data_IF_822909762487
#
_entry.id   IF_822909762487
#
_cell.length_a   1.000
_cell.length_b   1.000
_cell.length_c   1.000
_cell.angle_alpha   90.00
_cell.angle_beta   90.00
_cell.angle_gamma   90.00
#
_symmetry.space_group_name_H-M   'P 1'
#
loop_
_entity.id
_entity.type
_entity.pdbx_description
1 polymer ?
#
# COMPACT_ATOMS: atom_id res chain seq x y z
N UNK A 1 2.12 -18.40 -19.35
CA UNK A 1 3.39 -17.28 -19.13
C UNK A 1 2.43 -16.38 -18.69
N UNK A 2 3.22 -15.86 -17.49
CA UNK A 2 3.24 -14.47 -16.70
C UNK A 2 4.06 -13.74 -17.03
N UNK A 3 3.79 -12.14 -17.85
CA UNK A 3 4.40 -11.33 -17.96
C UNK A 3 4.42 -10.49 -16.84
N UNK A 4 5.74 -10.56 -16.31
CA UNK A 4 5.89 -9.89 -14.71
C UNK A 4 6.37 -8.29 -14.86
N UNK A 5 5.78 -7.00 -14.77
CA UNK A 5 6.15 -5.49 -14.69
C UNK A 5 6.70 -5.17 -13.59
N UNK A 6 7.98 -5.51 -13.10
CA UNK A 6 8.53 -4.86 -12.19
C UNK A 6 8.27 -3.73 -11.56
N UNK A 7 8.31 -2.48 -12.79
CA UNK A 7 7.69 -0.74 -12.56
C UNK A 7 6.88 0.04 -12.80
N UNK A 8 6.28 0.44 -12.41
CA UNK A 8 5.15 1.29 -12.87
C UNK A 8 5.77 2.91 -12.78
N UNK A 9 5.65 3.70 -14.27
CA UNK A 9 6.63 4.89 -14.73
C UNK A 9 5.27 5.82 -14.03
N UNK A 10 5.18 6.91 -13.50
CA UNK A 10 4.63 8.35 -14.15
C UNK A 10 4.56 8.43 -15.64
N UNK A 11 4.23 9.47 -15.61
CA UNK A 11 3.87 10.72 -16.92
C UNK A 11 5.04 10.96 -17.47
N UNK A 12 6.10 11.42 -16.11
CA UNK A 12 7.49 12.02 -16.26
C UNK A 12 8.49 10.93 -16.22
N UNK A 13 7.88 9.49 -16.43
CA UNK A 13 9.36 8.39 -16.79
C UNK A 13 9.65 7.95 -15.27
N UNK A 14 9.29 8.86 -14.19
CA UNK A 14 10.08 8.40 -13.10
C UNK A 14 9.66 6.87 -12.63
N UNK A 15 10.27 6.16 -12.28
CA UNK A 15 9.87 4.58 -11.33
C UNK A 15 9.39 5.15 -9.49
N UNK A 16 7.91 4.63 -10.00
CA UNK A 16 7.02 4.58 -8.89
C UNK A 16 7.73 3.52 -8.08
N UNK A 17 8.62 4.25 -6.90
CA UNK A 17 9.40 3.18 -6.03
C UNK A 17 8.92 2.82 -4.14
N UNK A 18 8.24 4.07 -3.91
CA UNK A 18 7.57 3.62 -2.91
C UNK A 18 6.81 2.57 -2.47
N UNK A 19 6.09 2.07 -3.06
CA UNK A 19 4.43 1.30 -3.01
C UNK A 19 5.42 -0.15 -3.11
N UNK A 20 5.08 -0.52 -1.88
CA UNK A 20 5.20 -2.32 -1.42
C UNK A 20 4.22 -3.03 -1.52
N UNK A 21 4.49 -4.13 -2.13
CA UNK A 21 3.64 -4.89 -2.52
C UNK A 21 3.06 -6.17 -1.15
N UNK A 22 2.29 -6.12 -0.57
CA UNK A 22 1.31 -6.85 0.43
C UNK A 22 0.62 -8.20 -0.06
N UNK A 23 1.12 -9.44 0.30
CA UNK A 23 0.38 -10.70 -0.15
C UNK A 23 -0.23 -10.92 0.82
N UNK A 24 -1.58 -11.75 1.20
CA UNK A 24 -2.00 -12.68 1.97
C UNK A 24 -2.25 -13.58 1.73
N UNK A 25 -2.07 -14.87 1.75
CA UNK A 25 -2.67 -15.77 1.33
C UNK A 25 -3.76 -16.39 2.05
N UNK A 26 -5.01 -16.80 1.25
CA UNK A 26 -6.17 -17.38 1.76
C UNK A 26 -6.22 -18.09 3.03
N UNK A 27 -5.03 -19.10 2.81
CA UNK A 27 -4.82 -20.07 4.43
C UNK A 27 -4.10 -19.34 5.55
N UNK A 28 -3.88 -18.09 5.34
CA UNK A 28 -3.30 -17.07 6.22
C UNK A 28 -4.76 -15.88 6.87
N UNK A 29 -5.51 -16.20 6.63
CA UNK A 29 -6.43 -15.45 6.88
C UNK A 29 -7.12 -16.24 7.83
N UNK A 30 -7.41 -15.35 9.54
CA UNK A 30 -8.33 -16.37 10.45
C UNK A 30 -10.17 -16.13 10.13
N UNK A 31 -10.32 -16.88 11.26
CA UNK A 31 -11.84 -16.49 10.66
C UNK A 31 -12.10 -15.20 11.61
N UNK A 32 -11.52 -14.04 11.62
CA UNK A 32 -12.47 -12.70 11.44
C UNK A 32 -11.33 -12.15 11.36
N UNK A 33 -10.76 -12.05 9.71
CA UNK A 33 -10.04 -11.41 8.74
C UNK A 33 -8.78 -10.90 9.28
N UNK A 34 -8.19 -11.62 10.28
CA UNK A 34 -6.75 -11.35 11.44
C UNK A 34 -5.92 -11.90 10.32
N UNK A 35 -4.40 -11.63 9.99
CA UNK A 35 -3.58 -11.36 8.71
C UNK A 35 -2.99 -12.67 9.84
N UNK A 36 -2.38 -13.86 9.62
CA UNK A 36 -1.45 -14.65 10.37
C UNK A 36 -0.25 -14.78 10.22
N UNK A 37 -0.34 -14.37 8.65
CA UNK A 37 0.73 -14.68 7.51
C UNK A 37 0.76 -13.76 6.22
N UNK A 38 1.96 -13.46 5.77
CA UNK A 38 2.07 -12.46 4.69
C UNK A 38 3.21 -12.63 4.00
N UNK A 39 3.46 -12.51 2.80
CA UNK A 39 4.15 -11.94 1.84
C UNK A 39 4.61 -10.30 1.62
N UNK A 40 5.80 -9.50 1.73
CA UNK A 40 5.61 -8.34 1.66
C UNK A 40 6.70 -8.33 0.68
N UNK A 41 7.16 -7.13 -0.08
CA UNK A 41 8.21 -6.99 -0.76
C UNK A 41 7.79 -5.93 -2.06
N UNK A 42 8.54 -5.29 -2.08
CA UNK A 42 8.69 -4.73 -4.07
C UNK A 42 8.24 -5.53 -5.02
N UNK A 43 9.03 -7.14 -4.88
CA UNK A 43 9.05 -7.84 -5.97
C UNK A 43 8.00 -9.07 -5.22
N UNK A 44 7.27 -9.10 -4.63
CA UNK A 44 6.40 -9.73 -3.89
C UNK A 44 5.24 -10.13 -4.74
N UNK A 45 5.30 -11.29 -5.28
CA UNK A 45 4.58 -11.78 -6.02
C UNK A 45 3.50 -12.64 -6.08
N UNK A 46 2.41 -12.80 -5.51
CA UNK A 46 1.34 -13.13 -5.59
C UNK A 46 1.42 -14.98 -6.21
N UNK A 47 1.64 -15.99 -5.01
CA UNK A 47 1.78 -17.34 -5.51
C UNK A 47 0.82 -17.85 -5.07
N UNK A 48 -0.73 -17.90 -5.79
CA UNK A 48 -1.64 -18.64 -5.28
C UNK A 48 -2.91 -17.79 -5.15
N UNK A 49 -4.02 -18.43 -4.52
CA UNK A 49 -5.14 -17.62 -4.00
C UNK A 49 -5.09 -17.22 -3.05
N UNK A 50 -5.17 -15.78 -2.66
CA UNK A 50 -5.27 -14.51 -1.38
C UNK A 50 -5.97 -13.63 -2.20
N UNK A 51 -5.38 -11.92 -1.45
CA UNK A 51 -5.34 -10.74 -1.32
C UNK A 51 -3.94 -10.15 -1.50
N UNK A 52 -4.16 -9.45 -2.63
CA UNK A 52 -2.94 -8.36 -2.93
C UNK A 52 -2.92 -7.23 -2.96
N UNK A 53 -2.62 -6.69 -1.85
CA UNK A 53 -2.64 -4.63 -1.96
C UNK A 53 -1.55 -3.92 -2.29
N UNK A 54 -1.23 -2.83 -2.54
CA UNK A 54 -0.27 -2.12 -2.70
C UNK A 54 -0.55 -0.93 -1.60
N UNK A 55 0.61 -1.15 -0.66
CA UNK A 55 0.52 -0.22 0.21
C UNK A 55 1.80 0.23 0.62
N UNK A 56 2.21 1.55 1.69
CA UNK A 56 3.45 2.29 1.74
C UNK A 56 4.10 1.50 2.52
N UNK A 57 5.38 1.03 2.50
CA UNK A 57 6.62 0.66 3.62
C UNK A 57 6.48 0.44 4.87
N UNK A 58 5.51 1.67 5.80
CA UNK A 58 5.14 1.77 6.62
C UNK A 58 4.37 0.74 7.11
N UNK A 59 3.54 0.62 6.92
CA UNK A 59 1.76 -0.50 6.71
C UNK A 59 2.41 -1.51 6.86
N UNK A 60 3.84 -2.21 6.52
CA UNK A 60 4.47 -3.30 6.35
C UNK A 60 4.68 -4.06 7.94
N UNK A 61 5.69 -2.95 8.25
CA UNK A 61 5.87 -2.73 10.23
C UNK A 61 4.33 -3.07 11.23
N UNK A 62 3.21 -2.18 10.47
CA UNK A 62 1.93 -2.40 11.24
C UNK A 62 0.96 -3.57 11.03
N UNK A 63 1.35 -4.27 10.04
CA UNK A 63 0.46 -5.34 9.52
C UNK A 63 -0.55 -6.18 10.80
N UNK A 64 0.13 -6.25 11.83
CA UNK A 64 -0.46 -6.81 12.75
C UNK A 64 -2.07 -5.89 13.62
N UNK A 65 -1.80 -4.64 13.15
CA UNK A 65 -2.61 -3.32 13.35
C UNK A 65 -4.10 -3.77 12.69
N UNK A 66 -4.22 -4.26 11.33
CA UNK A 66 -5.32 -4.50 10.81
C UNK A 66 -5.83 -6.03 10.42
N UNK A 67 -6.82 -6.03 9.83
CA UNK A 67 -7.98 -6.97 9.44
C UNK A 67 -8.25 -6.86 7.97
N UNK A 68 -8.36 -8.04 7.74
CA UNK A 68 -9.37 -8.49 6.22
C UNK A 68 -10.88 -8.09 6.36
N UNK A 69 -11.50 -7.32 5.80
CA UNK A 69 -12.86 -7.05 5.89
C UNK A 69 -13.66 -7.25 4.60
N UNK A 70 -14.20 -7.77 4.16
CA UNK A 70 -14.91 -7.86 2.50
C UNK A 70 -13.93 -7.61 1.78
N UNK A 71 -12.91 -8.25 1.83
CA UNK A 71 -11.29 -7.91 1.16
C UNK A 71 -10.82 -6.73 1.05
N UNK A 72 -11.16 -5.86 1.97
CA UNK A 72 -10.99 -4.61 1.85
C UNK A 72 -9.69 -4.64 3.41
N UNK A 73 -8.29 -3.63 3.08
CA UNK A 73 -7.70 -3.79 4.56
C UNK A 73 -8.27 -3.01 5.34
N UNK A 74 -8.68 -3.21 6.72
CA UNK A 74 -9.14 -2.29 8.06
C UNK A 74 -8.48 -2.19 8.96
N UNK A 75 -8.32 -1.25 9.80
CA UNK A 75 -7.27 -1.11 10.81
C UNK A 75 -8.21 -1.73 11.80
N UNK A 76 -7.75 -2.62 12.86
CA UNK A 76 -8.43 -3.64 14.05
C UNK A 76 -9.43 -1.89 14.94
N UNK A 77 -10.35 -2.90 15.40
CA UNK A 77 -10.66 -1.22 16.52
C UNK A 77 -10.28 -1.31 17.36
N UNK A 78 -9.81 -0.01 17.83
CA UNK A 78 -8.36 0.84 19.11
C UNK A 78 -7.30 0.68 18.72
N UNK A 79 -6.88 0.51 16.94
CA UNK A 79 -5.94 0.32 16.70
C UNK A 79 -5.51 1.60 15.97
N UNK A 80 -4.40 2.40 15.95
CA UNK A 80 -3.41 3.39 14.90
C UNK A 80 -2.83 3.16 14.33
N UNK A 81 -2.70 3.41 13.17
CA UNK A 81 -1.16 3.01 11.92
C UNK A 81 -0.23 4.41 12.25
N UNK A 82 0.74 4.19 12.60
CA UNK A 82 1.60 5.94 12.68
C UNK A 82 1.75 6.13 11.01
N UNK A 83 2.10 6.97 10.74
CA UNK A 83 2.54 7.25 9.54
C UNK A 83 3.96 7.99 9.80
N UNK A 84 4.50 7.58 9.12
CA UNK A 84 6.08 8.83 9.34
C UNK A 84 5.72 10.11 9.08
N UNK A 85 5.83 11.30 9.27
CA UNK A 85 5.77 12.66 9.55
C UNK A 85 6.30 12.73 8.43
N UNK A 86 5.52 13.33 7.18
CA UNK A 86 6.32 13.67 5.53
C UNK A 86 7.52 14.93 5.82
N UNK A 87 8.24 14.44 5.34
CA UNK A 87 9.23 15.64 5.12
C UNK A 87 8.52 17.35 4.59
N UNK A 88 9.22 17.94 5.10
CA UNK A 88 8.41 19.46 4.32
C UNK A 88 8.78 19.69 2.82
N UNK A 89 9.38 18.65 2.23
CA UNK A 89 9.38 19.11 0.95
C UNK A 89 8.37 18.00 0.10
N UNK A 90 7.57 17.02 1.00
CA UNK A 90 6.72 16.27 0.38
C UNK A 90 5.29 17.01 0.61
N UNK A 91 4.98 17.89 2.00
CA UNK A 91 4.21 19.16 2.50
C UNK A 91 4.73 19.88 1.33
N UNK A 92 5.41 20.90 0.99
CA UNK A 92 5.78 21.70 -0.08
C UNK A 92 5.24 21.50 -2.02
N UNK A 93 5.36 20.01 -2.20
CA UNK A 93 4.70 19.06 -3.23
C UNK A 93 3.81 19.26 -3.55
N UNK A 94 2.96 18.40 -2.31
CA UNK A 94 1.44 18.40 -2.34
C UNK A 94 0.60 20.01 -2.29
N UNK A 95 1.14 20.97 -1.40
CA UNK A 95 0.59 22.07 -1.70
C UNK A 95 0.95 22.57 -2.98
N UNK A 96 1.65 22.79 -3.93
CA UNK A 96 2.03 22.90 -4.80
C UNK A 96 1.13 22.21 -5.79
N UNK A 97 0.82 21.04 -5.76
CA UNK A 97 -0.40 19.93 -6.29
C UNK A 97 -1.48 20.52 -6.31
N UNK A 98 -1.68 20.64 -5.11
CA UNK A 98 -3.18 21.52 -4.98
C UNK A 98 -3.23 22.66 -5.58
N UNK A 99 -2.43 23.53 -5.48
CA UNK A 99 -2.14 25.22 -5.93
C UNK A 99 -2.44 24.88 -7.83
N UNK A 100 -1.68 23.63 -7.95
CA UNK A 100 -2.10 24.00 -10.05
C UNK A 100 -3.69 23.17 -10.22
N UNK A 101 -4.11 22.09 -9.49
CA UNK A 101 -5.18 21.53 -9.98
C UNK A 101 -6.73 22.78 -9.63
N UNK A 102 -6.09 24.10 -8.47
CA UNK A 102 -7.71 24.93 -8.67
C UNK A 102 -7.00 26.00 -9.86
N UNK A 103 -5.72 26.25 -10.38
CA UNK A 103 -5.81 26.92 -12.12
C UNK A 103 -5.97 25.70 -13.25
N UNK A 104 -5.44 24.20 -13.17
CA UNK A 104 -6.19 23.66 -14.33
C UNK A 104 -7.94 23.42 -13.85
N UNK A 105 -8.66 23.78 -13.22
CA UNK A 105 -9.74 23.90 -12.79
C UNK A 105 -10.67 25.47 -13.36
N UNK A 106 -9.98 26.31 -13.63
CA UNK A 106 -10.57 27.21 -13.92
C UNK A 106 -10.50 27.63 -15.71
#
# INVERSE_FOLDING_TARGET
MVNIYDSIRNENGDVISDRTRLFVREKEIGENGEILGFTSGRSAIADGTGHQYVVDEYIIEQVGKLQIVNGELVVKDGEVIEEPEKTPEEIEREQLLARLAELDGA
#
